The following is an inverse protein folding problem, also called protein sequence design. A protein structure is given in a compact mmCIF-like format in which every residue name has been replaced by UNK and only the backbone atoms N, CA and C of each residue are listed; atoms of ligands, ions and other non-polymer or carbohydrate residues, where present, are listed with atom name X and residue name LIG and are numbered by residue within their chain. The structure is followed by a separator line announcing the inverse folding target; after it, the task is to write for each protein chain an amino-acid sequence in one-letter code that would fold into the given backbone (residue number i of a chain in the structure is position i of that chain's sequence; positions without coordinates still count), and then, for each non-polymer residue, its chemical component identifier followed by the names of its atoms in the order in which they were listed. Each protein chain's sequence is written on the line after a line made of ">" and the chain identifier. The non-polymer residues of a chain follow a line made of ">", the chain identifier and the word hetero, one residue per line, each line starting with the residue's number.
data_IF_154411969304
#
_entry.id   IF_154411969304
#
_cell.length_a   1.000
_cell.length_b   1.000
_cell.length_c   1.000
_cell.angle_alpha   90.00
_cell.angle_beta   90.00
_cell.angle_gamma   90.00
#
_symmetry.space_group_name_H-M   'P 1'
#
loop_
_entity.id
_entity.type
_entity.pdbx_description
1 polymer ?
#
# COMPACT_ATOMS: atom_id res chain seq x y z
N UNK A 1 -4.95 13.24 10.33
CA UNK A 1 -4.07 12.49 10.83
C UNK A 1 -3.88 12.88 12.70
N UNK A 2 -3.52 14.48 12.98
CA UNK A 2 -3.58 14.17 14.16
C UNK A 2 -4.25 13.75 15.48
N UNK A 3 -5.82 14.20 15.17
CA UNK A 3 -6.68 13.39 16.17
C UNK A 3 -6.35 12.06 16.29
N UNK A 4 -6.50 11.52 15.56
CA UNK A 4 -6.21 10.20 15.08
C UNK A 4 -4.96 9.33 16.10
N UNK A 5 -3.98 9.92 15.58
CA UNK A 5 -2.48 9.77 16.38
C UNK A 5 -2.36 10.20 18.36
N UNK A 6 -3.35 10.98 18.51
CA UNK A 6 -3.43 11.14 20.17
C UNK A 6 -4.48 10.02 20.22
N UNK A 7 -5.61 9.42 19.86
CA UNK A 7 -6.40 8.80 20.20
C UNK A 7 -5.84 7.46 20.14
N UNK A 8 -4.36 7.43 19.29
CA UNK A 8 -4.30 5.45 19.01
C UNK A 8 -3.25 5.66 20.06
N UNK A 9 -2.69 6.77 20.76
CA UNK A 9 -1.54 6.81 21.83
C UNK A 9 -2.17 6.72 22.52
N UNK A 10 -2.94 6.90 22.87
CA UNK A 10 -3.92 6.94 24.33
C UNK A 10 -4.42 4.89 24.56
N UNK A 11 -4.79 4.39 23.07
CA UNK A 11 -4.81 2.90 23.08
C UNK A 11 -3.79 2.53 23.39
N UNK A 12 -3.04 2.76 22.49
CA UNK A 12 -1.57 2.29 22.65
C UNK A 12 -0.88 1.62 24.17
N UNK A 13 -0.92 3.19 24.87
CA UNK A 13 -0.90 3.09 26.23
C UNK A 13 -1.13 2.90 26.98
N UNK A 14 -2.41 2.25 27.37
CA UNK A 14 -3.96 1.58 27.33
C UNK A 14 -3.22 0.19 27.48
N UNK A 15 -3.31 -0.57 26.35
CA UNK A 15 -3.12 -1.43 25.83
C UNK A 15 -1.70 -2.36 26.50
N UNK A 16 -0.51 -1.73 26.05
CA UNK A 16 0.59 -1.56 26.60
C UNK A 16 0.93 -1.78 28.14
N UNK A 17 0.00 -1.11 28.90
CA UNK A 17 0.11 -1.00 30.56
C UNK A 17 -0.94 -2.56 30.94
N UNK A 18 -2.12 -2.75 30.00
CA UNK A 18 -2.71 -4.27 30.36
C UNK A 18 -2.09 -4.94 30.10
N UNK A 19 -1.23 -5.09 29.00
CA UNK A 19 -0.13 -6.32 28.49
C UNK A 19 0.78 -6.40 29.74
N UNK A 20 1.44 -5.08 29.84
CA UNK A 20 2.50 -5.87 31.07
C UNK A 20 1.68 -6.41 32.58
N UNK A 21 1.17 -5.55 33.03
CA UNK A 21 0.21 -6.26 34.28
C UNK A 21 -0.10 -7.60 34.41
N UNK A 22 -0.39 -7.96 32.80
CA UNK A 22 -0.58 -9.56 32.56
C UNK A 22 0.48 -10.04 32.61
N UNK A 23 1.44 -9.94 31.72
CA UNK A 23 2.78 -10.74 31.59
C UNK A 23 3.36 -10.95 33.42
N UNK A 24 3.81 -9.87 33.92
CA UNK A 24 4.03 -9.65 35.14
C UNK A 24 3.32 -10.92 36.10
N UNK A 25 2.20 -10.97 36.10
CA UNK A 25 1.52 -11.74 36.61
C UNK A 25 1.14 -12.87 36.04
N UNK A 26 2.03 -13.52 35.05
CA UNK A 26 1.51 -14.92 34.30
C UNK A 26 2.29 -15.74 34.81
N UNK A 27 2.34 -17.07 34.97
CA UNK A 27 3.19 -18.10 35.23
C UNK A 27 3.78 -18.76 34.07
N UNK A 28 4.20 -17.89 33.11
CA UNK A 28 5.12 -18.40 31.77
C UNK A 28 5.96 -18.87 32.23
N UNK A 29 6.61 -20.41 31.52
CA UNK A 29 7.87 -20.92 31.98
C UNK A 29 9.01 -19.63 31.42
N UNK A 30 10.22 -19.81 32.34
CA UNK A 30 12.01 -19.49 31.66
C UNK A 30 12.30 -20.20 31.91
N UNK A 31 12.72 -21.38 31.81
CA UNK A 31 13.86 -22.78 31.78
C UNK A 31 14.15 -23.27 30.96
N UNK A 32 15.27 -24.47 30.42
CA UNK A 32 15.25 -24.64 29.63
C UNK A 32 14.16 -26.21 29.65
N UNK A 33 13.92 -26.61 28.67
CA UNK A 33 14.08 -26.08 27.27
C UNK A 33 13.21 -25.04 26.56
N UNK A 34 12.41 -24.43 27.11
CA UNK A 34 11.43 -23.56 26.95
C UNK A 34 11.37 -22.49 27.67
N UNK A 35 12.30 -21.80 26.91
CA UNK A 35 12.18 -19.63 27.18
C UNK A 35 10.99 -19.33 26.84
N UNK A 36 9.83 -19.47 27.03
CA UNK A 36 8.66 -18.94 26.14
C UNK A 36 8.94 -17.43 26.88
N UNK A 37 8.88 -17.68 28.26
CA UNK A 37 8.68 -15.80 29.09
C UNK A 37 9.51 -14.90 27.98
N UNK A 38 11.10 -15.71 28.10
CA UNK A 38 12.00 -14.31 26.81
C UNK A 38 11.28 -14.10 25.41
N UNK A 39 11.02 -14.87 24.90
CA UNK A 39 9.95 -14.51 23.37
C UNK A 39 9.12 -13.64 23.54
N UNK A 40 8.00 -13.63 24.58
CA UNK A 40 7.33 -12.67 24.73
C UNK A 40 7.30 -11.71 25.66
N UNK A 41 9.41 -11.70 26.39
CA UNK A 41 8.72 -9.97 27.06
C UNK A 41 9.97 -9.86 25.86
N UNK A 42 10.41 -10.26 24.58
CA UNK A 42 10.34 -9.33 23.47
C UNK A 42 9.56 -8.42 22.76
N UNK A 43 8.66 -9.08 23.20
CA UNK A 43 6.94 -8.65 22.12
C UNK A 43 7.09 -7.43 22.99
N UNK A 44 6.75 -7.81 24.19
CA UNK A 44 6.39 -6.50 25.22
C UNK A 44 7.71 -5.25 25.29
N UNK A 45 8.53 -5.73 25.02
CA UNK A 45 9.80 -4.40 25.06
C UNK A 45 9.48 -4.14 23.52
N UNK A 46 9.32 -4.49 22.32
CA UNK A 46 8.48 -4.42 21.15
C UNK A 46 7.82 -3.40 21.06
N UNK A 47 6.60 -3.79 21.82
CA UNK A 47 5.43 -2.79 22.53
C UNK A 47 5.91 -1.68 22.92
N UNK A 48 6.77 -1.34 24.17
CA UNK A 48 6.87 -0.23 24.55
C UNK A 48 7.63 0.46 23.44
N UNK A 49 8.71 -0.08 23.11
CA UNK A 49 9.53 0.70 22.10
C UNK A 49 8.73 1.60 21.00
N UNK A 50 7.72 1.07 20.05
CA UNK A 50 6.73 1.33 19.36
C UNK A 50 5.86 2.39 20.55
N UNK A 51 5.36 2.16 21.22
CA UNK A 51 4.74 3.33 21.65
C UNK A 51 5.69 4.41 22.35
N UNK A 52 6.92 4.42 22.81
CA UNK A 52 8.04 5.73 22.57
C UNK A 52 8.43 6.08 20.85
N UNK A 53 8.48 5.18 20.52
CA UNK A 53 8.93 6.00 19.00
C UNK A 53 7.61 6.80 18.52
N UNK A 54 5.83 6.23 18.33
CA UNK A 54 5.10 6.99 18.22
C UNK A 54 4.90 8.09 18.74
N UNK A 55 5.31 8.36 20.22
CA UNK A 55 5.07 9.85 20.83
C UNK A 55 6.43 10.70 20.47
N UNK A 56 7.37 10.15 20.06
CA UNK A 56 8.68 10.87 19.21
C UNK A 56 8.00 11.66 18.38
N UNK A 57 7.53 10.76 17.62
CA UNK A 57 6.80 11.06 15.98
C UNK A 57 5.89 12.23 16.13
N UNK A 58 4.87 12.07 16.71
CA UNK A 58 4.07 12.48 17.24
C UNK A 58 4.37 14.59 17.89
N UNK A 59 5.01 14.46 18.37
CA UNK A 59 6.16 15.50 18.80
C UNK A 59 6.68 15.90 18.01
N UNK A 60 7.64 15.56 16.87
CA UNK A 60 8.11 15.73 15.77
C UNK A 60 7.04 16.27 14.48
N UNK A 61 5.88 15.84 14.89
CA UNK A 61 4.53 16.62 13.64
C UNK A 61 4.13 15.74 12.66
N UNK A 62 4.67 14.32 12.72
CA UNK A 62 4.71 13.53 11.86
C UNK A 62 4.01 12.11 12.36
N UNK A 63 2.62 12.84 12.23
CA UNK A 63 0.93 12.46 12.73
C UNK A 63 0.62 10.52 12.03
N UNK A 64 1.00 10.54 10.75
CA UNK A 64 0.99 9.10 10.27
C UNK A 64 2.11 8.43 10.66
N UNK A 65 3.16 8.80 10.73
CA UNK A 65 4.17 8.01 11.09
C UNK A 65 3.83 7.72 12.87
N UNK A 66 3.63 8.17 13.96
CA UNK A 66 2.97 8.19 14.85
C UNK A 66 2.03 7.28 15.13
N UNK A 67 0.87 7.39 14.07
CA UNK A 67 -0.43 6.74 13.91
C UNK A 67 0.33 4.80 14.22
N UNK A 68 1.36 4.77 12.44
CA UNK A 68 1.88 3.39 12.59
C UNK A 68 2.66 2.86 13.74
N UNK A 69 3.42 3.38 14.81
CA UNK A 69 4.20 2.74 15.52
C UNK A 69 3.55 2.54 16.66
N UNK A 70 2.29 3.38 17.02
CA UNK A 70 0.85 3.01 17.86
C UNK A 70 0.68 1.49 17.16
N UNK A 71 -0.11 1.80 16.22
CA UNK A 71 -0.22 0.26 15.78
C UNK A 71 0.53 -0.90 15.80
N UNK A 72 1.71 -0.63 15.67
CA UNK A 72 2.89 -1.85 16.27
C UNK A 72 2.73 -2.24 17.41
N UNK A 73 2.48 -1.13 18.24
CA UNK A 73 2.42 -1.17 19.80
C UNK A 73 1.19 -2.29 19.92
N UNK A 74 0.20 -1.68 19.51
CA UNK A 74 -1.30 -2.28 19.65
C UNK A 74 -1.57 -3.51 19.19
N UNK A 75 -0.84 -4.11 18.01
CA UNK A 75 -0.24 -5.83 17.75
C UNK A 75 0.14 -6.39 18.85
N UNK A 76 1.63 -6.22 19.08
CA UNK A 76 2.56 -6.77 19.97
C UNK A 76 1.77 -6.67 21.62
N UNK A 77 0.99 -5.52 21.95
CA UNK A 77 0.65 -5.34 23.21
C UNK A 77 -0.49 -6.56 23.20
N UNK A 78 -1.67 -6.75 21.79
CA UNK A 78 -2.53 -7.59 21.96
C UNK A 78 -1.98 -8.84 21.88
N UNK A 79 -1.18 -9.35 21.31
CA UNK A 79 0.08 -10.63 21.18
C UNK A 79 0.10 -10.97 22.86
N UNK A 80 0.94 -10.26 23.68
CA UNK A 80 1.18 -10.49 24.63
C UNK A 80 -0.08 -11.24 25.19
N UNK A 81 -1.41 -9.71 25.83
CA UNK A 81 -2.23 -10.56 26.39
C UNK A 81 -2.93 -11.68 25.65
N UNK A 82 -3.38 -11.76 24.64
CA UNK A 82 -3.54 -12.98 24.39
C UNK A 82 -2.43 -14.89 24.39
N UNK A 83 -1.38 -14.37 24.92
CA UNK A 83 -0.45 -15.94 24.93
C UNK A 83 -0.90 -15.66 26.65
N UNK A 84 -0.78 -14.72 27.40
CA UNK A 84 -1.07 -14.36 28.87
C UNK A 84 -2.08 -15.64 28.81
N UNK A 85 -3.52 -15.18 28.16
CA UNK A 85 -4.55 -16.05 27.92
C UNK A 85 -4.68 -16.88 27.89
N UNK A 86 -4.29 -17.67 26.87
CA UNK A 86 -4.07 -19.12 26.25
C UNK A 86 -2.73 -19.59 27.83
N UNK A 87 -2.02 -18.95 28.01
CA UNK A 87 -1.35 -19.92 29.23
C UNK A 87 -2.02 -20.08 30.14
N UNK A 88 -2.65 -19.07 31.21
CA UNK A 88 -3.14 -19.04 32.10
C UNK A 88 -4.94 -19.97 31.82
N UNK A 89 -5.09 -20.00 30.97
CA UNK A 89 -6.52 -20.85 30.58
C UNK A 89 -6.31 -22.25 30.25
N UNK A 90 -4.83 -22.45 29.59
CA UNK A 90 -4.45 -24.17 28.89
C UNK A 90 -5.14 -24.86 28.55
N UNK A 91 -5.94 -24.35 27.51
CA UNK A 91 -7.54 -25.02 26.58
C UNK A 91 -7.28 -24.53 25.26
N UNK A 92 -7.32 -25.55 24.12
CA UNK A 92 -7.72 -25.51 23.13
C UNK A 92 -9.47 -24.88 22.87
N UNK A 93 -9.96 -24.79 23.86
CA UNK A 93 -10.95 -23.89 23.97
C UNK A 93 -11.08 -22.76 23.64
N UNK A 94 -9.92 -22.06 24.12
CA UNK A 94 -9.43 -20.69 24.12
C UNK A 94 -9.19 -20.61 22.41
N UNK A 95 -8.73 -21.06 21.89
CA UNK A 95 -7.78 -21.12 20.30
C UNK A 95 -9.34 -20.98 19.73
N UNK A 96 -9.95 -21.76 19.86
CA UNK A 96 -11.09 -22.08 18.97
C UNK A 96 -12.47 -20.55 19.15
N UNK A 97 -12.67 -20.41 20.35
CA UNK A 97 -13.35 -19.14 21.14
C UNK A 97 -13.04 -17.86 20.22
N UNK A 98 -11.48 -17.70 20.09
CA UNK A 98 -10.69 -16.59 19.83
C UNK A 98 -10.79 -16.58 18.35
N UNK A 99 -10.43 -17.39 17.66
CA UNK A 99 -10.15 -17.21 16.04
C UNK A 99 -12.03 -17.56 15.77
N UNK A 100 -13.34 -18.29 16.41
CA UNK A 100 -14.64 -17.70 15.87
C UNK A 100 -14.74 -16.02 16.30
N UNK A 101 -14.56 -15.52 17.36
CA UNK A 101 -14.47 -14.23 17.79
C UNK A 101 -14.11 -13.42 16.27
N UNK A 102 -12.44 -13.83 16.10
CA UNK A 102 -12.04 -12.63 15.35
C UNK A 102 -12.25 -13.01 13.86
N UNK A 103 -13.10 -14.40 13.46
CA UNK A 103 -13.53 -14.74 12.15
C UNK A 103 -14.46 -13.31 11.87
N UNK A 104 -16.08 -13.24 13.40
CA UNK A 104 -16.65 -12.12 13.47
C UNK A 104 -16.23 -10.69 13.31
N UNK A 105 -15.41 -10.65 13.64
CA UNK A 105 -15.07 -9.14 13.70
C UNK A 105 -13.99 -9.19 12.29
N UNK A 106 -13.44 -9.93 11.58
CA UNK A 106 -13.41 -9.41 9.71
C UNK A 106 -14.20 -9.47 9.15
N UNK A 107 -15.60 -10.72 9.43
CA UNK A 107 -16.44 -10.49 8.37
C UNK A 107 -17.37 -8.98 8.20
N UNK A 108 -17.23 -8.35 10.34
CA UNK A 108 -17.79 -7.65 10.05
C UNK A 108 -17.52 -6.44 9.55
N UNK A 109 -16.18 -6.25 9.62
CA UNK A 109 -15.03 -5.08 8.72
C UNK A 109 -14.86 -5.18 7.86
N UNK A 110 -14.76 -6.47 7.07
CA UNK A 110 -14.59 -6.65 5.82
C UNK A 110 -16.16 -5.99 4.79
N UNK A 111 -16.87 -6.30 5.38
CA UNK A 111 -18.61 -6.08 5.36
C UNK A 111 -18.50 -4.53 5.21
N UNK A 112 -17.80 -3.60 6.45
CA UNK A 112 -17.97 -2.17 6.35
C UNK A 112 -16.88 -1.68 5.25
N UNK A 113 -15.63 -2.42 5.08
CA UNK A 113 -14.56 -1.76 3.87
C UNK A 113 -15.41 -1.64 2.35
N UNK A 114 -16.23 -3.43 2.51
CA UNK A 114 -17.12 -3.06 1.19
C UNK A 114 -17.95 -2.45 0.70
N UNK A 115 -18.72 -2.36 1.85
CA UNK A 115 -20.21 -1.35 1.32
C UNK A 115 -19.57 -0.38 1.57
N UNK A 116 -18.80 0.77 2.15
CA UNK A 116 -18.38 1.76 2.33
C UNK A 116 -18.63 2.65 0.65
N UNK A 117 -19.14 3.60 0.46
CA UNK A 117 -19.60 4.10 -0.88
C UNK A 117 -18.30 5.22 -1.12
N UNK A 118 -18.15 4.98 -2.36
CA UNK A 118 -16.38 5.77 -3.06
C UNK A 118 -17.53 6.66 -4.39
N UNK A 119 -17.13 7.80 -3.80
CA UNK A 119 -17.99 8.99 -4.84
C UNK A 119 -17.06 10.11 -5.26
N UNK A 120 -15.56 9.84 -4.84
CA UNK A 120 -14.94 11.37 -4.73
C UNK A 120 -13.70 10.59 -4.60
N UNK A 121 -12.50 11.67 -4.87
CA UNK A 121 -11.04 10.95 -5.04
C UNK A 121 -10.31 10.96 -3.63
N UNK A 122 -11.28 11.51 -2.16
CA UNK A 122 -10.80 11.64 -1.24
C UNK A 122 -11.13 9.85 -0.81
N UNK A 123 -12.62 9.93 -0.77
CA UNK A 123 -13.25 8.25 -0.55
C UNK A 123 -12.96 7.40 -1.19
N UNK A 124 -12.07 7.22 -2.52
CA UNK A 124 -11.15 6.37 -3.28
C UNK A 124 -9.68 6.05 -2.65
N UNK A 125 -9.76 6.95 -1.90
CA UNK A 125 -7.95 7.16 -1.14
C UNK A 125 -8.64 6.64 0.44
N UNK A 126 -9.28 6.93 1.02
CA UNK A 126 -9.42 6.70 2.26
C UNK A 126 -10.42 5.47 2.37
N UNK A 127 -11.03 4.83 1.66
CA UNK A 127 -12.15 3.91 1.61
C UNK A 127 -10.59 2.84 0.73
N UNK A 128 -9.68 2.66 -0.45
CA UNK A 128 -9.14 1.87 -0.83
C UNK A 128 -7.89 1.27 0.35
N UNK A 129 -7.70 2.64 1.16
CA UNK A 129 -6.41 2.35 2.41
C UNK A 129 -7.37 1.06 3.53
N UNK A 130 -9.10 1.43 3.34
CA UNK A 130 -9.45 0.41 4.36
C UNK A 130 -9.81 -1.02 3.64
N UNK A 131 -10.49 -0.95 2.40
CA UNK A 131 -10.04 -2.29 1.70
C UNK A 131 -9.10 -3.37 1.23
N UNK A 132 -7.99 -2.64 1.06
CA UNK A 132 -6.36 -2.92 1.46
C UNK A 132 -6.20 -3.92 2.90
N UNK A 133 -6.75 -3.00 3.84
CA UNK A 133 -6.76 -3.79 4.99
C UNK A 133 -7.65 -5.01 5.60
N UNK A 134 -8.49 -4.63 5.04
CA UNK A 134 -9.46 -6.19 4.89
C UNK A 134 -8.99 -7.31 4.33
N UNK A 135 -8.00 -7.02 3.22
CA UNK A 135 -7.30 -8.09 2.20
C UNK A 135 -6.20 -8.19 3.23
N UNK A 136 -5.12 -7.64 4.10
CA UNK A 136 -4.43 -7.62 4.68
C UNK A 136 -4.89 -8.56 6.14
N UNK A 137 -5.68 -8.31 6.24
CA UNK A 137 -6.22 -9.22 7.81
C UNK A 137 -6.86 -10.67 7.26
N UNK A 138 -7.69 -10.63 5.73
CA UNK A 138 -7.96 -12.06 5.59
C UNK A 138 -6.89 -12.82 5.62
N UNK A 139 -5.33 -12.49 4.54
CA UNK A 139 -4.19 -13.33 4.57
C UNK A 139 -3.16 -13.52 6.17
N UNK A 140 -3.84 -12.92 6.86
CA UNK A 140 -3.25 -13.62 7.88
C UNK A 140 -4.50 -14.31 9.14
N UNK A 141 -5.74 -14.02 8.57
CA UNK A 141 -6.83 -14.56 9.45
C UNK A 141 -6.74 -16.31 8.47
N UNK A 142 -6.49 -16.29 7.06
CA UNK A 142 -6.00 -17.80 6.55
C UNK A 142 -4.73 -18.05 6.75
N UNK A 143 -4.26 -17.54 7.03
CA UNK A 143 -2.27 -17.81 8.00
C UNK A 143 -2.48 -18.99 9.14
N UNK A 144 -3.38 -17.92 10.17
CA UNK A 144 -3.95 -18.75 11.47
C UNK A 144 -4.84 -19.97 10.81
N UNK A 145 -5.79 -20.30 10.19
CA UNK A 145 -6.52 -20.99 9.90
C UNK A 145 -5.87 -22.06 9.76
N UNK A 146 -5.00 -22.07 8.71
CA UNK A 146 -4.17 -22.90 8.38
C UNK A 146 -2.97 -23.20 9.15
N UNK A 147 -2.20 -22.53 10.14
CA UNK A 147 -1.35 -22.94 10.65
C UNK A 147 -1.37 -24.80 12.01
N UNK A 148 -0.79 -25.44 12.52
CA UNK A 148 -0.80 -26.48 12.90
C UNK A 148 -0.58 -26.32 13.76
N UNK A 149 -1.06 -25.81 15.29
CA UNK A 149 -0.99 -26.06 16.31
C UNK A 149 -0.38 -27.03 17.30
N UNK A 150 1.17 -27.63 16.48
CA UNK A 150 1.46 -28.95 17.17
C UNK A 150 2.53 -28.26 18.38
N UNK A 151 3.27 -27.44 17.98
CA UNK A 151 4.59 -26.99 18.73
C UNK A 151 3.58 -25.09 19.51
N UNK A 152 4.03 -25.14 20.77
CA UNK A 152 3.71 -23.70 21.37
C UNK A 152 4.76 -22.54 20.53
N UNK A 153 5.37 -22.98 19.41
CA UNK A 153 6.00 -21.89 18.83
C UNK A 153 4.52 -21.53 17.33
N UNK A 154 3.90 -22.72 17.24
CA UNK A 154 3.17 -22.54 16.09
C UNK A 154 2.14 -21.71 16.88
N UNK A 155 1.63 -21.88 18.23
CA UNK A 155 0.80 -21.37 18.92
C UNK A 155 1.22 -19.71 19.08
N UNK A 156 2.01 -19.21 19.24
CA UNK A 156 2.40 -18.11 18.99
C UNK A 156 2.23 -17.05 17.59
N UNK A 157 2.58 -17.76 16.78
CA UNK A 157 2.50 -17.54 15.49
C UNK A 157 0.81 -17.40 15.06
N UNK A 158 0.28 -18.38 15.34
CA UNK A 158 -1.33 -18.40 15.32
C UNK A 158 -1.70 -16.84 16.50
N UNK A 159 -1.27 -16.71 17.56
CA UNK A 159 -1.57 -15.97 18.50
C UNK A 159 -1.08 -14.07 17.66
N UNK A 160 -0.10 -14.37 17.14
CA UNK A 160 0.50 -13.02 16.76
C UNK A 160 -0.38 -13.16 15.41
N UNK A 161 -0.67 -13.51 14.67
CA UNK A 161 -1.82 -13.77 13.31
C UNK A 161 -3.43 -13.00 13.64
N UNK A 162 -3.95 -13.68 14.42
CA UNK A 162 -5.04 -13.42 15.15
C UNK A 162 -4.47 -11.80 16.05
N UNK A 163 -3.66 -11.55 16.80
CA UNK A 163 -3.60 -10.27 17.25
C UNK A 163 -3.48 -8.70 15.87
N UNK A 164 -3.00 -9.75 14.89
CA UNK A 164 -2.59 -8.76 13.60
C UNK A 164 -4.22 -8.61 13.01
N UNK A 165 -4.52 -9.60 12.60
CA UNK A 165 -5.95 -9.50 12.04
C UNK A 165 -6.85 -8.43 13.04
N UNK A 166 -7.00 -8.42 14.17
CA UNK A 166 -7.86 -7.69 14.92
C UNK A 166 -7.64 -6.38 14.92
N UNK A 167 -6.28 -5.98 15.26
CA UNK A 167 -5.87 -4.60 14.96
C UNK A 167 -5.96 -4.07 13.20
N UNK A 168 -5.93 -4.52 12.33
CA UNK A 168 -6.07 -4.49 11.02
C UNK A 168 -7.47 -4.28 10.85
N UNK A 169 -8.82 -4.88 11.26
CA UNK A 169 -9.99 -4.78 11.55
C UNK A 169 -10.34 -3.74 12.16
N UNK A 170 -9.79 -2.91 13.10
CA UNK A 170 -9.84 -1.70 14.02
C UNK A 170 -9.79 -0.56 13.13
N UNK A 171 -8.62 -0.46 11.99
CA UNK A 171 -7.52 -0.19 11.63
C UNK A 171 -8.78 0.86 9.81
N UNK A 172 -9.48 -0.29 9.99
CA UNK A 172 -10.30 -0.05 8.90
C UNK A 172 -11.47 1.17 9.18
N UNK A 173 -12.10 1.48 10.20
CA UNK A 173 -12.98 2.22 10.67
C UNK A 173 -11.84 3.77 10.51
N UNK A 174 -10.68 3.59 11.23
CA UNK A 174 -9.90 5.03 10.96
C UNK A 174 -9.66 5.39 9.86
N UNK A 175 -9.63 4.53 9.02
CA UNK A 175 -9.30 4.97 7.55
C UNK A 175 -10.21 5.59 6.81
N UNK A 176 -11.53 4.68 7.15
CA UNK A 176 -12.88 5.34 6.56
C UNK A 176 -13.46 6.75 7.02
N UNK A 177 -13.11 7.11 8.34
CA UNK A 177 -13.59 8.30 9.25
C UNK A 177 -11.91 9.12 8.70
N UNK A 178 -11.08 9.12 8.51
CA UNK A 178 -9.94 10.25 7.61
C UNK A 178 -10.90 11.31 6.83
N UNK A 179 -11.60 10.06 5.89
CA UNK A 179 -12.29 10.70 4.68
C UNK A 179 -12.99 12.35 5.25
N UNK A 180 -14.06 11.96 5.92
CA UNK A 180 -14.75 12.57 6.47
C UNK A 180 -14.10 14.63 7.18
N UNK A 181 -12.99 14.61 6.84
CA UNK A 181 -12.16 15.48 7.12
C UNK A 181 -11.40 16.50 6.10
N UNK A 182 -11.92 15.65 4.91
CA UNK A 182 -11.85 16.65 3.91
C UNK A 182 -12.97 16.98 2.38
N UNK A 183 -12.93 17.85 1.71
CA UNK A 183 -13.59 18.32 1.42
C UNK A 183 -13.63 17.06 -0.06
N UNK A 184 -14.44 16.98 -0.55
CA UNK A 184 -15.28 15.93 -1.57
C UNK A 184 -14.44 16.96 -2.84
N UNK A 185 -13.55 15.73 -3.33
CA UNK A 185 -12.97 16.16 -4.89
C UNK A 185 -13.09 15.15 -6.26
N UNK A 186 -13.53 15.34 -7.08
CA UNK A 186 -13.10 14.81 -8.60
C UNK A 186 -13.95 13.83 -8.18
N UNK A 187 -15.18 13.66 -8.81
CA UNK A 187 -16.15 12.51 -8.77
C UNK A 187 -15.82 10.90 -9.89
N UNK A 188 -15.54 10.30 -9.24
CA UNK A 188 -15.78 8.85 -9.30
C UNK A 188 -16.94 7.78 -9.09
N UNK A 189 -17.26 7.02 -10.04
CA UNK A 189 -18.23 6.07 -10.29
C UNK A 189 -17.69 4.63 -9.99
N UNK A 190 -18.64 3.51 -9.63
CA UNK A 190 -18.08 1.81 -9.43
C UNK A 190 -17.54 1.52 -10.78
N UNK A 191 -18.14 1.98 -12.08
CA UNK A 191 -18.06 1.56 -12.87
C UNK A 191 -16.30 2.15 -13.54
N UNK A 192 -16.17 3.47 -13.33
CA UNK A 192 -14.59 4.35 -13.75
C UNK A 192 -13.78 3.51 -12.89
N UNK A 193 -13.90 3.66 -11.02
CA UNK A 193 -13.07 2.72 -10.29
C UNK A 193 -12.56 1.31 -11.10
N UNK A 194 -13.42 0.56 -11.09
CA UNK A 194 -13.54 -0.75 -11.90
C UNK A 194 -12.47 -0.86 -13.05
N UNK A 195 -12.47 -0.30 -14.03
CA UNK A 195 -11.97 0.47 -15.29
C UNK A 195 -10.53 0.65 -14.78
N UNK A 196 -9.94 2.13 -14.09
CA UNK A 196 -9.04 2.28 -13.76
C UNK A 196 -7.95 0.96 -13.17
N UNK A 197 -8.98 0.55 -11.89
CA UNK A 197 -8.43 -0.79 -11.57
C UNK A 197 -7.33 -1.54 -12.87
N UNK A 198 -8.89 -1.95 -13.09
CA UNK A 198 -8.25 -3.04 -14.29
C UNK A 198 -7.07 -2.15 -15.52
N UNK A 199 -6.82 -0.98 -15.97
CA UNK A 199 -5.90 -0.49 -16.20
C UNK A 199 -4.36 -0.94 -15.82
N UNK A 200 -4.83 -0.01 -14.43
CA UNK A 200 -3.35 -0.52 -13.63
C UNK A 200 -2.95 -1.52 -13.42
N UNK A 201 -3.62 -2.57 -13.22
CA UNK A 201 -3.66 -4.25 -13.36
C UNK A 201 -2.72 -4.54 -14.15
N UNK A 202 -2.99 -4.28 -15.80
CA UNK A 202 -2.43 -4.51 -17.04
C UNK A 202 -0.92 -3.77 -17.10
N UNK A 203 -1.37 -2.73 -16.66
CA UNK A 203 0.13 -2.01 -16.62
C UNK A 203 1.09 -2.49 -15.46
N UNK A 204 0.40 -2.81 -14.31
CA UNK A 204 1.70 -4.06 -13.41
C UNK A 204 1.90 -5.20 -14.32
N UNK A 205 0.95 -5.93 -14.75
CA UNK A 205 1.56 -7.08 -15.49
C UNK A 205 2.85 -6.92 -16.95
N UNK A 206 2.18 -5.53 -17.39
CA UNK A 206 3.18 -5.38 -18.31
C UNK A 206 4.73 -4.92 -17.50
N UNK A 207 4.97 -4.23 -16.67
CA UNK A 207 5.72 -4.25 -16.63
C UNK A 207 6.61 -5.14 -15.34
N UNK A 208 5.87 -6.05 -14.46
CA UNK A 208 6.15 -7.43 -13.90
C UNK A 208 6.66 -8.31 -15.11
N UNK A 209 6.48 -8.30 -16.29
CA UNK A 209 6.44 -9.49 -17.37
C UNK A 209 7.73 -8.87 -18.14
N UNK A 210 8.10 -7.41 -18.36
CA UNK A 210 9.53 -7.02 -18.81
C UNK A 210 10.98 -7.31 -17.58
N UNK A 211 10.51 -6.86 -16.29
CA UNK A 211 11.39 -7.36 -15.52
C UNK A 211 11.98 -8.67 -15.29
N UNK A 212 10.96 -9.80 -15.07
CA UNK A 212 11.31 -10.80 -15.36
C UNK A 212 11.76 -11.17 -16.33
N UNK A 213 11.74 -10.73 -17.67
CA UNK A 213 12.20 -11.12 -19.15
C UNK A 213 13.75 -10.65 -18.74
N UNK A 214 14.00 -9.56 -18.46
CA UNK A 214 15.18 -8.45 -18.53
C UNK A 214 15.94 -9.17 -17.57
N UNK A 215 15.55 -9.09 -15.99
CA UNK A 215 16.14 -10.29 -14.91
C UNK A 215 16.96 -11.72 -15.35
N UNK A 216 15.85 -12.26 -16.33
CA UNK A 216 16.61 -13.77 -16.24
C UNK A 216 17.85 -14.03 -17.42
N UNK A 217 17.89 -13.05 -18.64
CA UNK A 217 18.66 -12.54 -19.23
C UNK A 217 19.91 -12.40 -18.21
N UNK A 218 19.97 -11.23 -17.08
CA UNK A 218 21.29 -10.61 -16.83
C UNK A 218 21.77 -11.80 -16.08
N UNK A 219 22.40 -11.84 -16.15
CA UNK A 219 23.51 -13.25 -15.59
C UNK A 219 23.83 -13.05 -14.03
N UNK A 220 23.74 -11.82 -13.64
CA UNK A 220 24.03 -11.43 -11.98
C UNK A 220 23.17 -10.82 -11.85
N UNK A 221 22.33 -11.40 -10.89
CA UNK A 221 20.53 -10.52 -10.47
C UNK A 221 20.92 -10.82 -8.85
N UNK A 222 20.63 -9.00 -8.31
CA UNK A 222 20.28 -8.65 -6.94
C UNK A 222 19.74 -9.35 -6.40
N UNK A 223 19.78 -9.50 -5.31
CA UNK A 223 19.09 -9.86 -4.11
C UNK A 223 17.98 -8.72 -3.76
N UNK A 224 17.93 -7.83 -4.26
CA UNK A 224 17.23 -7.08 -3.85
C UNK A 224 16.41 -6.61 -4.96
N UNK A 225 16.54 -6.78 -6.40
CA UNK A 225 16.21 -6.98 -7.42
C UNK A 225 15.07 -7.70 -7.47
N UNK A 226 15.48 -9.26 -7.25
CA UNK A 226 14.75 -10.56 -7.37
C UNK A 226 13.22 -10.64 -6.49
N UNK A 227 13.98 -10.02 -4.98
CA UNK A 227 13.06 -9.41 -3.86
C UNK A 227 11.45 -8.80 -4.06
N UNK A 228 12.62 -7.38 -5.58
CA UNK A 228 11.38 -6.28 -5.57
C UNK A 228 10.02 -6.72 -6.63
N UNK A 229 10.94 -7.96 -7.78
CA UNK A 229 10.00 -8.61 -8.71
C UNK A 229 9.08 -9.77 -7.87
N UNK A 230 9.60 -10.29 -6.98
CA UNK A 230 8.88 -11.75 -6.34
C UNK A 230 7.58 -10.83 -5.77
N UNK A 231 7.61 -9.57 -5.50
CA UNK A 231 7.05 -8.72 -4.21
C UNK A 231 5.55 -8.28 -4.98
N UNK A 232 6.29 -7.90 -6.48
CA UNK A 232 5.38 -7.41 -7.35
C UNK A 232 4.48 -7.79 -7.87
N UNK A 233 4.85 -9.67 -8.13
CA UNK A 233 3.98 -10.71 -8.70
C UNK A 233 3.21 -11.10 -7.41
N UNK A 234 3.54 -11.18 -6.44
CA UNK A 234 2.42 -11.27 -5.09
C UNK A 234 1.40 -10.03 -5.32
N UNK A 235 1.81 -8.51 -5.45
CA UNK A 235 0.92 -7.56 -5.10
C UNK A 235 -0.04 -7.57 -6.66
N UNK A 236 0.04 -7.77 -7.80
CA UNK A 236 -0.15 -8.30 -9.03
C UNK A 236 -1.49 -9.45 -9.22
N UNK A 237 -0.96 -10.23 -8.10
CA UNK A 237 -2.32 -11.66 -7.65
C UNK A 237 -3.39 -11.13 -7.19
N UNK A 238 -2.72 -10.16 -5.23
CA UNK A 238 -3.72 -10.15 -4.77
C UNK A 238 -4.67 -8.74 -5.48
N UNK A 239 -4.07 -7.94 -5.96
CA UNK A 239 -4.67 -6.95 -7.13
C UNK A 239 -5.76 -7.48 -7.59
N UNK A 240 -5.63 -8.51 -8.73
CA UNK A 240 -6.64 -9.40 -9.00
C UNK A 240 -7.96 -9.75 -8.44
N UNK A 241 -7.20 -10.81 -7.21
CA UNK A 241 -8.08 -11.43 -6.25
C UNK A 241 -9.18 -10.22 -5.44
N UNK A 242 -8.47 -8.86 -5.38
CA UNK A 242 -9.81 -7.77 -4.79
C UNK A 242 -10.44 -7.54 -5.88
N UNK A 243 -10.06 -7.47 -7.21
CA UNK A 243 -11.62 -6.44 -7.79
C UNK A 243 -12.05 -8.01 -8.06
N UNK A 244 -11.78 -9.13 -7.99
CA UNK A 244 -12.74 -10.42 -8.16
C UNK A 244 -13.87 -10.80 -6.77
N UNK A 245 -13.38 -9.80 -5.49
CA UNK A 245 -13.68 -9.99 -4.42
C UNK A 245 -14.46 -8.75 -4.39
N UNK A 246 -14.78 -7.50 -5.02
CA UNK A 246 -15.67 -6.70 -5.22
C UNK A 246 -14.62 -5.37 -3.97
N UNK A 247 -13.25 -5.22 -3.99
CA UNK A 247 -12.31 -4.35 -3.66
C UNK A 247 -11.56 -3.63 -4.72
N UNK A 248 -12.45 -2.99 -5.36
CA UNK A 248 -11.78 -1.99 -6.60
C UNK A 248 -10.97 -1.03 -6.35
N UNK A 249 -11.64 -0.52 -5.08
CA UNK A 249 -10.00 0.52 -5.10
C UNK A 249 -8.90 -0.25 -4.64
N UNK A 250 -8.94 -1.16 -3.26
CA UNK A 250 -7.83 -2.06 -3.37
C UNK A 250 -6.74 -3.00 -4.00
N UNK A 251 -7.63 -2.99 -5.15
CA UNK A 251 -7.16 -3.45 -6.41
C UNK A 251 -6.18 -2.56 -7.50
N UNK A 252 -6.81 -1.10 -7.39
CA UNK A 252 -6.08 -0.37 -8.06
C UNK A 252 -5.21 0.11 -7.18
N UNK A 253 -4.85 0.55 -5.21
CA UNK A 253 -3.63 0.93 -4.94
C UNK A 253 -2.74 -0.24 -4.76
N UNK A 254 -3.15 -1.69 -4.61
CA UNK A 254 -2.08 -2.82 -4.66
C UNK A 254 -1.32 -2.99 -6.64
N UNK A 255 -2.15 -2.64 -7.64
CA UNK A 255 -2.05 -2.51 -8.60
C UNK A 255 -0.49 -1.37 -9.13
N UNK A 256 -1.29 -0.49 -8.57
CA UNK A 256 -0.25 0.96 -8.59
C UNK A 256 0.96 0.77 -7.51
N UNK A 257 1.32 -0.39 -6.31
CA UNK A 257 2.53 -0.90 -5.53
C UNK A 257 3.25 -1.98 -6.18
N UNK A 258 2.50 -2.58 -7.18
CA UNK A 258 2.87 -3.71 -8.08
C UNK A 258 3.80 -3.28 -9.24
N UNK A 259 3.30 -2.34 -9.95
CA UNK A 259 3.71 -1.65 -10.58
C UNK A 259 5.42 -0.97 -10.68
N UNK A 260 5.22 -0.35 -9.46
CA UNK A 260 6.51 0.38 -8.48
C UNK A 260 7.50 -0.47 -7.92
N UNK A 261 7.31 -1.91 -7.61
CA UNK A 261 8.03 -3.14 -7.11
C UNK A 261 8.49 -3.52 -8.22
N UNK A 262 7.70 -3.37 -9.58
CA UNK A 262 8.01 -4.23 -10.97
C UNK A 262 9.53 -3.41 -11.67
N UNK A 263 9.22 -1.89 -11.42
CA UNK A 263 10.05 -0.80 -11.89
C UNK A 263 11.44 -1.02 -11.15
N UNK A 264 11.35 -0.96 -9.76
CA UNK A 264 12.33 -0.71 -8.50
C UNK A 264 13.41 -1.94 -8.93
N UNK A 265 12.91 -3.00 -9.69
CA UNK A 265 13.56 -4.46 -9.41
C UNK A 265 14.27 -4.35 -10.75
N UNK A 266 14.31 -3.61 -11.51
CA UNK A 266 15.17 -2.85 -12.93
C UNK A 266 16.35 -1.76 -12.09
N UNK A 267 15.43 -0.64 -11.63
CA UNK A 267 16.24 0.37 -11.68
C UNK A 267 17.31 -0.10 -10.11
N UNK A 268 17.49 -0.75 -9.41
CA UNK A 268 18.14 -0.86 -8.50
C UNK A 268 19.94 -2.06 -8.90
N UNK A 269 19.11 -2.57 -10.15
CA UNK A 269 20.51 -3.21 -11.13
C UNK A 269 21.64 -1.96 -10.95
N UNK A 270 22.82 -2.31 -10.42
CA UNK A 270 24.52 -2.49 -10.19
C UNK A 270 24.36 -0.77 -9.76
N UNK A 271 23.48 -0.35 -8.78
CA UNK A 271 23.21 0.99 -7.89
C UNK A 271 22.61 0.55 -6.50
N UNK A 272 23.01 1.43 -5.26
CA UNK A 272 22.07 1.26 -4.06
C UNK A 272 21.29 1.96 -4.03
N UNK A 273 19.78 1.61 -3.39
CA UNK A 273 19.02 1.91 -2.83
C UNK A 273 18.88 3.52 -2.50
N UNK A 274 20.04 3.77 -1.35
CA UNK A 274 20.19 5.24 -1.21
C UNK A 274 20.78 6.35 -1.88
N UNK A 275 21.27 5.91 -3.17
CA UNK A 275 21.68 7.07 -4.21
C UNK A 275 20.19 7.38 -4.68
N UNK A 276 19.03 6.72 -4.98
CA UNK A 276 17.60 7.35 -5.28
C UNK A 276 16.62 7.48 -4.16
N UNK A 277 17.12 7.75 -3.23
CA UNK A 277 15.83 8.36 -2.09
C UNK A 277 15.94 10.02 -2.26
N UNK A 278 16.84 11.07 -2.53
CA UNK A 278 17.04 12.20 -2.58
C UNK A 278 15.64 12.25 -4.30
N UNK A 279 16.31 11.87 -5.50
CA UNK A 279 15.66 11.97 -6.43
C UNK A 279 13.99 11.32 -6.15
N UNK A 280 14.20 10.25 -6.02
CA UNK A 280 12.67 9.56 -5.20
C UNK A 280 11.66 10.70 -4.09
N UNK A 281 12.28 11.01 -3.44
CA UNK A 281 11.61 12.17 -2.31
C UNK A 281 11.09 13.28 -3.14
N UNK A 282 11.98 13.75 -4.46
CA UNK A 282 11.64 15.05 -5.00
C UNK A 282 11.00 14.70 -5.66
N UNK A 283 10.44 13.64 -6.23
CA UNK A 283 9.43 13.14 -7.63
C UNK A 283 8.26 13.40 -6.90
N UNK A 284 8.26 12.40 -5.34
CA UNK A 284 6.94 12.29 -5.10
C UNK A 284 6.21 13.73 -4.20
N UNK A 285 7.28 14.28 -4.23
CA UNK A 285 6.37 16.02 -3.49
C UNK A 285 6.11 16.78 -4.57
N UNK A 286 6.87 16.55 -5.76
CA UNK A 286 6.58 17.32 -7.29
C UNK A 286 5.14 16.83 -7.45
N UNK A 287 4.74 15.52 -7.57
CA UNK A 287 3.85 14.48 -7.95
C UNK A 287 2.43 15.26 -6.76
N UNK A 288 3.02 15.23 -5.79
CA UNK A 288 1.92 15.34 -4.07
C UNK A 288 1.32 16.89 -4.82
N UNK A 289 2.63 17.53 -5.05
CA UNK A 289 2.24 19.72 -5.39
C UNK A 289 0.94 19.71 -6.45
N UNK A 290 1.71 18.63 -7.76
CA UNK A 290 0.66 18.81 -9.20
C UNK A 290 -0.74 18.55 -8.46
N UNK A 291 -1.03 17.06 -7.66
CA UNK A 291 -2.00 17.24 -7.51
C UNK A 291 -2.90 17.79 -6.63
N UNK A 292 -2.13 18.82 -5.60
CA UNK A 292 -2.60 19.56 -5.06
C UNK A 292 -3.13 20.94 -5.90
N UNK A 293 -2.37 21.37 -6.55
CA UNK A 293 -2.84 22.63 -7.98
C UNK A 293 -3.85 21.99 -8.38
N UNK A 294 -4.45 20.86 -8.82
CA UNK A 294 -5.58 20.46 -9.30
C UNK A 294 -6.98 20.58 -7.98
N UNK A 295 -6.27 20.91 -7.24
CA UNK A 295 -7.43 20.86 -6.03
C UNK A 295 -7.81 19.35 -5.17
N UNK A 296 -6.85 18.30 -5.78
CA UNK A 296 -7.12 17.09 -4.86
C UNK A 296 -6.55 17.13 -4.18
N UNK A 297 -6.23 16.51 -2.68
CA UNK A 297 -5.50 16.07 -1.69
C UNK A 297 -5.43 14.90 -1.82
N UNK A 298 -3.96 14.51 -2.07
CA UNK A 298 -3.41 12.82 -2.22
C UNK A 298 -2.80 12.76 -0.78
N UNK A 299 -4.00 12.33 0.18
CA UNK A 299 -3.89 12.01 1.78
C UNK A 299 -3.13 10.90 1.73
N UNK A 300 -3.60 9.72 0.90
CA UNK A 300 -2.56 8.58 1.05
C UNK A 300 -0.72 8.80 0.77
N UNK A 301 -0.82 9.69 -0.45
CA UNK A 301 0.08 9.96 -1.01
C UNK A 301 1.32 10.79 0.18
N UNK A 302 0.74 11.74 0.32
CA UNK A 302 1.37 12.69 1.91
C UNK A 302 1.22 11.30 3.12
N UNK A 303 0.74 10.82 3.33
CA UNK A 303 1.08 9.71 4.64
C UNK A 303 2.20 8.61 4.34
N UNK A 304 2.53 8.03 3.07
CA UNK A 304 3.18 7.11 2.77
C UNK A 304 4.69 8.26 2.36
N UNK A 305 4.35 9.23 2.01
CA UNK A 305 6.02 10.25 1.90
C UNK A 305 6.48 10.34 3.50
N UNK A 306 5.46 10.76 3.93
CA UNK A 306 5.70 11.20 5.57
C UNK A 306 6.64 10.10 5.91
N UNK A 307 5.75 8.53 6.48
CA UNK A 307 5.90 7.64 6.17
C UNK A 307 7.42 7.25 5.70
N UNK A 308 8.11 7.24 4.49
CA UNK A 308 9.28 6.98 4.12
C UNK A 308 10.30 8.12 4.31
N UNK A 309 10.39 9.44 4.87
CA UNK A 309 10.80 10.17 5.87
C UNK A 309 11.65 9.57 7.14
N UNK A 310 10.33 9.07 7.77
CA UNK A 310 10.44 8.49 8.87
C UNK A 310 11.81 7.51 8.77
N UNK A 311 11.37 6.48 7.66
CA UNK A 311 12.38 5.13 7.06
C UNK A 311 13.74 5.75 6.86
N UNK A 312 13.54 6.93 6.03
CA UNK A 312 15.28 7.34 5.63
C UNK A 312 15.94 8.03 6.69
N UNK A 313 15.47 8.11 7.97
CA UNK A 313 16.04 9.15 9.13
C UNK A 313 16.30 7.78 10.25
N UNK A 314 15.92 6.60 9.72
CA UNK A 314 16.21 5.42 10.38
C UNK A 314 17.15 4.88 9.67
N UNK A 315 17.91 4.73 8.48
CA UNK A 315 18.70 4.68 7.68
C UNK A 315 17.84 3.05 6.78
N UNK A 316 16.82 3.07 6.99
CA UNK A 316 15.92 1.58 6.27
C UNK A 316 15.72 2.60 4.60
N UNK A 317 16.37 2.43 4.33
CA UNK A 317 16.46 3.18 2.85
C UNK A 317 15.83 2.25 1.34
N UNK A 318 15.95 0.97 1.54
CA UNK A 318 14.95 0.09 0.67
C UNK A 318 13.60 0.56 0.94
N UNK A 319 13.13 0.91 2.68
CA UNK A 319 11.41 0.22 2.35
C UNK A 319 11.55 2.30 2.61
N UNK A 320 11.99 3.06 2.54
CA UNK A 320 11.77 4.67 2.38
C UNK A 320 11.96 4.80 0.31
N UNK A 321 12.46 3.78 -0.40
CA UNK A 321 12.40 3.95 -1.74
C UNK A 321 11.57 3.84 -1.92
N UNK A 322 10.89 2.32 -1.84
CA UNK A 322 9.73 1.85 -2.19
C UNK A 322 8.24 3.18 -2.11
N UNK A 323 8.42 3.79 -0.69
CA UNK A 323 7.18 4.54 -0.10
C UNK A 323 7.38 5.70 -0.99
N UNK A 324 8.50 6.33 -1.08
CA UNK A 324 8.41 7.56 -1.63
C UNK A 324 7.83 7.47 -3.48
N UNK A 325 8.47 6.47 -4.07
CA UNK A 325 8.23 6.00 -5.17
C UNK A 325 6.47 5.37 -5.09
N UNK A 326 6.42 5.18 -4.13
CA UNK A 326 4.29 4.59 -4.11
C UNK A 326 3.96 6.29 -3.67
N UNK A 327 4.77 7.04 -2.53
CA UNK A 327 3.17 8.24 -2.74
C UNK A 327 3.63 8.72 -4.16
N UNK A 328 4.65 9.14 -4.66
CA UNK A 328 4.80 9.38 -6.33
C UNK A 328 3.59 9.09 -7.20
N UNK A 329 3.86 7.42 -7.04
CA UNK A 329 3.04 6.91 -7.83
C UNK A 329 1.35 7.38 -7.79
N UNK A 330 0.93 7.31 -6.55
CA UNK A 330 -0.84 7.34 -5.92
C UNK A 330 -0.66 8.69 -6.21
N UNK A 331 0.03 9.96 -6.12
CA UNK A 331 -0.66 11.02 -6.37
C UNK A 331 -0.38 11.40 -7.59
N UNK A 332 0.24 11.00 -8.74
CA UNK A 332 0.24 10.89 -10.46
C UNK A 332 -1.25 10.51 -10.54
N UNK A 333 -1.23 9.61 -10.13
CA UNK A 333 -2.95 8.06 -10.99
C UNK A 333 -3.75 9.09 -10.27
N UNK A 334 -3.84 9.44 -8.98
CA UNK A 334 -5.37 9.88 -8.79
C UNK A 334 -5.09 11.39 -9.80
N UNK A 335 -4.34 12.55 -9.79
CA UNK A 335 -4.53 13.40 -10.93
C UNK A 335 -4.84 13.16 -12.10
N UNK A 336 -4.23 12.14 -12.94
CA UNK A 336 -5.03 11.39 -14.33
C UNK A 336 -6.10 11.46 -14.31
N UNK A 337 -6.78 10.47 -13.13
CA UNK A 337 -8.06 9.85 -12.94
C UNK A 337 -8.78 11.27 -13.39
N UNK A 338 -8.52 11.98 -12.55
CA UNK A 338 -9.85 13.56 -12.15
C UNK A 338 -9.52 14.14 -13.61
N UNK A 339 -8.65 14.19 -14.73
CA UNK A 339 -8.30 14.78 -15.92
C UNK A 339 -9.30 14.01 -17.20
N UNK A 340 -9.73 13.12 -16.90
CA UNK A 340 -10.75 12.59 -18.01
C UNK A 340 -11.86 13.60 -18.89
N UNK A 341 -10.87 14.30 -19.61
CA UNK A 341 -11.73 15.11 -20.78
C UNK A 341 -10.67 15.03 -21.90
N UNK A 342 -9.38 14.16 -21.76
CA UNK A 342 -8.35 14.28 -22.77
C UNK A 342 -7.58 12.69 -22.88
N UNK A 343 -7.23 12.11 -23.84
CA UNK A 343 -6.61 11.03 -24.58
C UNK A 343 -5.23 11.28 -24.28
N UNK A 344 -4.19 10.95 -22.97
CA UNK A 344 -2.86 11.03 -22.90
C UNK A 344 -2.56 10.12 -22.18
N UNK A 345 -1.25 9.59 -22.70
CA UNK A 345 -0.44 8.76 -22.62
C UNK A 345 0.82 8.49 -21.07
N UNK A 346 0.62 7.60 -20.62
CA UNK A 346 1.61 7.73 -18.83
C UNK A 346 2.76 8.21 -19.21
N UNK A 347 3.41 9.56 -18.59
CA UNK A 347 4.79 9.60 -18.76
C UNK A 347 5.60 8.97 -17.67
N UNK A 348 6.28 7.13 -18.64
CA UNK A 348 7.08 6.80 -18.73
C UNK A 348 8.46 7.28 -18.75
N UNK A 349 8.95 8.25 -17.27
CA UNK A 349 10.40 8.27 -17.50
C UNK A 349 11.24 7.49 -17.21
N UNK A 350 11.65 7.22 -18.97
CA UNK A 350 13.24 5.47 -19.03
C UNK A 350 14.24 6.48 -18.11
N UNK A 351 14.65 4.79 -17.79
CA UNK A 351 16.09 5.32 -17.22
C UNK A 351 16.90 6.70 -17.65
N UNK A 352 17.78 7.43 -16.39
CA UNK A 352 18.27 8.05 -16.92
C UNK A 352 19.77 7.85 -17.54
N UNK A 353 20.53 8.51 -18.25
CA UNK A 353 22.00 7.86 -18.47
C UNK A 353 22.83 7.86 -17.52
N UNK A 354 23.07 6.51 -17.27
CA UNK A 354 24.29 6.09 -16.27
C UNK A 354 25.36 6.49 -16.99
N UNK A 355 26.20 7.06 -17.30
CA UNK A 355 28.09 7.20 -17.65
C UNK A 355 28.44 6.16 -16.99
N UNK A 356 28.27 4.91 -16.45
CA UNK A 356 29.25 3.25 -16.65
C UNK A 356 29.58 2.74 -17.51
N UNK A 357 30.73 2.79 -18.09
CA UNK A 357 31.54 1.82 -19.03
C UNK A 357 30.94 0.40 -19.01
N UNK A 358 29.69 0.44 -19.65
CA UNK A 358 29.13 -1.43 -20.41
C UNK A 358 30.01 -1.44 -21.54
N UNK A 359 31.18 -2.86 -21.30
CA UNK A 359 31.27 -3.17 -22.50
C UNK A 359 30.61 -3.31 -23.58
N UNK A 360 31.50 -2.67 -24.41
CA UNK A 360 30.65 -2.84 -25.84
C UNK A 360 30.19 -3.65 -26.40
N UNK A 361 30.51 -4.99 -25.98
CA UNK A 361 30.53 -6.51 -26.43
C UNK A 361 28.89 -7.09 -26.21
N UNK A 362 28.29 -6.31 -24.53
CA UNK A 362 27.23 -6.31 -24.56
C UNK A 362 25.75 -5.74 -24.95
N UNK A 363 26.25 -4.47 -25.62
CA UNK A 363 25.87 -3.44 -26.09
C UNK A 363 25.12 -4.26 -27.82
N UNK A 364 26.15 -4.96 -28.42
CA UNK A 364 25.62 -5.15 -29.62
C UNK A 364 25.20 -6.34 -29.34
N UNK A 365 24.74 -7.15 -28.32
CA UNK A 365 23.90 -8.41 -28.39
C UNK A 365 22.52 -7.89 -27.58
N UNK A 366 22.45 -6.74 -27.11
CA UNK A 366 21.43 -6.50 -26.22
C UNK A 366 20.37 -5.64 -27.86
N UNK A 367 20.85 -4.96 -28.29
CA UNK A 367 20.17 -4.49 -29.88
C UNK A 367 20.10 -5.24 -30.69
N UNK A 368 21.04 -6.43 -30.59
CA UNK A 368 20.31 -7.36 -32.09
C UNK A 368 19.23 -8.26 -31.33
N UNK A 369 18.78 -8.56 -29.76
CA UNK A 369 17.92 -9.09 -29.38
C UNK A 369 17.02 -8.38 -29.38
N UNK A 370 16.93 -6.88 -28.85
CA UNK A 370 15.65 -6.00 -28.87
C UNK A 370 15.51 -5.70 -30.80
N UNK A 371 15.79 -5.86 -31.45
CA UNK A 371 15.79 -6.24 -32.95
C UNK A 371 14.70 -7.13 -33.26
N UNK A 372 14.80 -8.17 -32.67
CA UNK A 372 14.29 -9.52 -33.15
C UNK A 372 12.79 -9.59 -32.25
N UNK A 373 12.72 -9.20 -30.72
CA UNK A 373 11.41 -8.62 -30.24
C UNK A 373 10.66 -7.65 -30.85
N UNK A 374 10.97 -6.47 -30.80
CA UNK A 374 10.64 -5.27 -31.87
C UNK A 374 9.49 -6.03 -33.30
N UNK A 375 10.85 -6.55 -34.04
CA UNK A 375 10.26 -7.72 -35.26
C UNK A 375 8.90 -8.69 -35.31
N UNK A 376 9.22 -9.04 -33.73
CA UNK A 376 8.36 -10.46 -33.59
C UNK A 376 7.08 -9.77 -33.05
N UNK A 377 6.54 -8.52 -32.01
CA UNK A 377 5.98 -8.21 -31.89
C UNK A 377 5.25 -7.63 -33.08
N UNK A 378 5.71 -6.80 -33.32
CA UNK A 378 5.44 -5.64 -34.98
C UNK A 378 4.43 -7.12 -35.59
N UNK A 379 5.02 -8.78 -35.78
CA UNK A 379 4.17 -9.82 -36.37
C UNK A 379 3.30 -10.05 -35.35
N UNK A 380 2.95 -10.23 -34.27
CA UNK A 380 2.05 -10.34 -33.48
C UNK A 380 1.05 -9.94 -33.41
N UNK A 381 1.56 -8.61 -33.59
CA UNK A 381 -0.24 -7.42 -33.79
C UNK A 381 -0.13 -7.75 -34.88
N UNK A 382 -0.03 -7.74 -35.78
CA UNK A 382 -0.42 -8.28 -37.54
C UNK A 382 -1.04 -9.70 -37.69
N UNK A 383 -1.23 -10.65 -36.78
CA UNK A 383 -1.74 -11.63 -36.90
C UNK A 383 -3.05 -11.36 -35.92
N UNK A 384 -3.40 -10.66 -34.54
CA UNK A 384 -3.94 -10.51 -33.89
C UNK A 384 -5.13 -9.26 -34.85
N UNK A 385 -4.95 -8.31 -35.22
CA UNK A 385 -5.86 -7.55 -35.76
C UNK A 385 -6.58 -7.99 -36.93
N UNK A 386 -5.55 -9.39 -37.98
CA UNK A 386 -6.57 -10.35 -39.09
C UNK A 386 -7.63 -11.32 -38.48
N UNK A 387 -7.30 -11.30 -37.15
CA UNK A 387 -8.30 -12.39 -36.22
C UNK A 387 -9.22 -12.25 -36.06
N UNK A 388 -8.92 -10.80 -35.23
CA UNK A 388 -10.10 -9.88 -34.50
C UNK A 388 -10.94 -9.36 -35.82
N UNK A 389 -10.54 -9.08 -36.49
CA UNK A 389 -11.49 -8.16 -37.80
C UNK A 389 -12.62 -9.38 -38.54
N UNK A 390 -11.68 -10.76 -38.31
CA UNK A 390 -13.12 -11.55 -38.73
C UNK A 390 -14.43 -12.15 -37.62
N UNK A 391 -13.74 -11.71 -36.38
CA UNK A 391 -15.48 -12.03 -35.47
C UNK A 391 -16.35 -11.22 -35.48
N UNK A 392 -15.97 -9.72 -35.72
CA UNK A 392 -17.03 -8.79 -35.23
C UNK A 392 -17.72 -8.42 -36.31
N UNK A 393 -18.06 -9.22 -37.81
CA UNK A 393 -18.43 -9.56 -38.77
C UNK A 393 -19.90 -9.45 -39.03
N UNK A 394 -20.57 -10.03 -37.68
CA UNK A 394 -21.83 -10.70 -36.75
C UNK A 394 -22.24 -10.20 -35.71
N UNK A 395 -22.68 -9.25 -35.99
CA UNK A 395 -24.01 -8.07 -35.39
C UNK A 395 -23.71 -6.52 -35.45
N UNK A 396 -24.60 -6.15 -36.64
CA UNK A 396 -24.99 -4.85 -36.56
C UNK A 396 -26.56 -4.37 -36.11
N UNK A 397 -27.37 -4.16 -35.59
CA UNK A 397 -28.41 -2.94 -35.54
C UNK A 397 -27.94 -2.02 -34.71
N UNK A 398 -28.88 -0.71 -35.44
CA UNK A 398 -28.20 0.46 -35.43
C UNK A 398 -29.84 1.09 -34.64
N UNK A 399 -29.43 1.73 -33.50
CA UNK A 399 -30.51 3.02 -32.95
C UNK A 399 -30.00 4.62 -32.97
N UNK A 400 -30.71 5.43 -33.13
CA UNK A 400 -30.71 6.61 -33.16
C UNK A 400 -29.84 7.99 -32.62
N UNK A 401 -29.70 8.90 -32.63
CA UNK A 401 -28.94 10.08 -31.71
C UNK A 401 -29.92 10.09 -31.09
N UNK A 402 -29.65 10.96 -29.78
CA UNK A 402 -30.23 11.46 -28.73
C UNK A 402 -29.86 13.46 -28.48
N UNK A 403 -30.07 14.39 -28.77
CA UNK A 403 -29.65 15.48 -28.82
C UNK A 403 -29.47 15.77 -26.97
N UNK A 404 -28.76 16.36 -26.09
CA UNK A 404 -28.58 16.92 -24.87
C UNK A 404 -27.92 18.04 -25.19
N UNK A 405 -29.21 19.08 -24.27
CA UNK A 405 -28.99 20.33 -24.17
C UNK A 405 -27.74 20.55 -23.04
N UNK A 406 -27.25 21.53 -23.34
CA UNK A 406 -26.36 21.87 -22.00
C UNK A 406 -27.34 22.92 -20.75
N UNK A 407 -27.28 22.78 -19.88
CA UNK A 407 -27.22 23.24 -18.54
C UNK A 407 -25.70 23.92 -17.94
N UNK A 408 -25.41 25.10 -17.85
CA UNK A 408 -24.55 25.80 -17.48
C UNK A 408 -24.72 25.80 -15.51
N UNK A 409 -24.18 25.66 -14.66
CA UNK A 409 -23.95 26.37 -13.73
C UNK A 409 -22.30 26.64 -13.46
N UNK A 410 -22.69 28.32 -12.88
CA UNK A 410 -21.84 28.97 -12.30
C UNK A 410 -21.40 29.01 -10.75
N UNK A 411 -20.21 28.18 -10.67
CA UNK A 411 -19.82 28.27 -9.30
C UNK A 411 -18.30 28.55 -9.25
N UNK A 412 -17.73 29.55 -8.73
CA UNK A 412 -16.32 30.03 -8.40
C UNK A 412 -15.79 29.34 -7.40
N UNK A 413 -15.00 28.83 -6.66
CA UNK A 413 -14.32 28.77 -6.00
C UNK A 413 -13.11 30.11 -5.84
N UNK A 414 -13.36 30.10 -4.30
CA UNK A 414 -12.10 30.97 -4.21
C UNK A 414 -11.46 30.26 -2.75
N UNK A 415 -10.36 30.16 -3.57
CA UNK A 415 -8.95 30.32 -2.17
C UNK A 415 -7.57 29.90 -3.01
N UNK A 416 -6.78 30.74 -3.74
CA UNK A 416 -5.42 30.54 -3.89
C UNK A 416 -4.73 31.14 -2.66
N UNK A 417 -4.01 30.36 -2.97
CA UNK A 417 -2.78 30.41 -2.37
C UNK A 417 -1.87 31.60 -3.83
N UNK A 418 -1.00 32.67 -3.54
CA UNK A 418 -0.32 32.85 -4.49
C UNK A 418 1.11 32.14 -4.38
N UNK A 419 1.30 32.07 -5.86
CA UNK A 419 2.37 31.11 -6.90
C UNK A 419 4.01 30.91 -5.80
N UNK A 420 4.47 31.45 -4.77
CA UNK A 420 5.68 31.85 -3.80
C UNK A 420 5.44 31.44 -2.70
N UNK A 421 4.45 30.91 -2.44
CA UNK A 421 4.12 30.15 -0.71
C UNK A 421 3.94 28.71 -0.41
N UNK A 422 4.21 27.68 -1.46
CA UNK A 422 3.91 26.58 -1.59
C UNK A 422 5.01 25.45 0.06
N UNK A 423 4.33 25.29 1.00
CA UNK A 423 5.16 24.63 1.86
C UNK A 423 5.81 23.46 0.88
N UNK A 424 7.53 23.80 1.21
CA UNK A 424 8.17 22.58 0.36
C UNK A 424 8.37 21.42 1.51
N UNK A 425 7.89 21.62 2.86
CA UNK A 425 7.17 19.88 3.50
C UNK A 425 5.88 20.50 4.43
N UNK A 426 5.79 18.89 4.52
CA UNK A 426 4.82 18.72 5.70
C UNK A 426 5.08 19.57 6.67
N UNK A 427 5.52 19.50 7.11
CA UNK A 427 6.14 20.44 8.71
C UNK A 427 6.31 21.92 8.24
N UNK A 428 6.37 22.51 7.16
CA UNK A 428 6.00 23.76 6.71
C UNK A 428 5.29 24.30 6.39
N UNK A 429 4.28 23.49 6.12
CA UNK A 429 2.18 23.68 6.53
C UNK A 429 2.02 23.74 7.59
N UNK A 430 2.46 23.02 8.23
CA UNK A 430 1.56 22.95 9.65
C UNK A 430 2.33 24.12 10.80
N UNK A 431 3.80 24.45 9.77
CA UNK A 431 4.08 25.36 11.20
C UNK A 431 3.57 26.93 10.70
N UNK A 432 3.15 27.29 9.34
CA UNK A 432 2.21 28.47 8.54
C UNK A 432 0.55 28.23 9.44
N UNK A 433 0.10 26.87 9.41
CA UNK A 433 -1.34 27.53 9.47
C UNK A 433 -1.62 27.44 11.58
N UNK A 434 -0.96 28.17 12.38
CA UNK A 434 -0.64 28.70 13.63
C UNK A 434 -1.53 30.10 13.92
#
# INVERSE_FOLDING_TARGET
>A
MKPLATRLINEAEEAYKSASEKFENSSIPDHFPNYYKTNINKQLESAEKSLKDSKKWYDQYTYYTSTSKSFQSLISSRFVNYTCDYYDSGNQDFINELLEQVEEVYNESSKLAKNTEIVDLISLQTVGAAQRRATEAKLYLDSAKSTNLYTFSDVLDFLYDIAFVVERCNSISWWIGIGDHFNSTGNITDSKLENIALEYIYEAQQAVTYSEVILNELSQTSYNSASYLSSAKSLLETARDDLDSGFPAAAFFEALEALVKANLALEVIGTNEKDKIDISSEQAINNIAKSRKQGIEPVLAVSYYEYAESLSNESSFESALIYYKYSGMIAGAISYTNASAGSYKSSYVGISRVNAPLSIWVLERLVFIIGIFVLGGLAGLGIGLIIGSFLENKQKKKKPPVHYSSRTYDHTPRYYYPNNQIPRSIKEYYKKNK
#
